data_IF_821328151758
#
_entry.id   IF_821328151758
#
_cell.length_a   1.000
_cell.length_b   1.000
_cell.length_c   1.000
_cell.angle_alpha   90.00
_cell.angle_beta   90.00
_cell.angle_gamma   90.00
#
_symmetry.space_group_name_H-M   'P 1'
#
loop_
_entity.id
_entity.type
_entity.pdbx_description
1 polymer ?
#
# COMPACT_ATOMS: atom_id res chain seq x y z
N UNK A 1 21.81 -3.87 -17.54
CA UNK A 1 23.36 -3.41 -17.23
C UNK A 1 23.28 -2.11 -17.20
N UNK A 2 23.81 -1.93 -16.48
CA UNK A 2 24.61 -0.49 -16.04
C UNK A 2 25.74 0.05 -16.59
N UNK A 3 26.43 1.17 -16.88
CA UNK A 3 27.66 1.34 -17.90
C UNK A 3 28.81 0.67 -17.76
N UNK A 4 28.90 0.37 -16.52
CA UNK A 4 30.21 -0.63 -15.48
C UNK A 4 29.43 -1.79 -15.14
N UNK A 5 28.65 -2.65 -14.92
CA UNK A 5 27.70 -3.25 -14.52
C UNK A 5 26.63 -4.28 -15.14
N UNK A 6 27.37 -5.02 -15.14
CA UNK A 6 26.15 -6.25 -16.04
C UNK A 6 25.58 -7.01 -14.65
N UNK A 7 24.43 -7.32 -14.58
CA UNK A 7 23.39 -8.23 -14.14
C UNK A 7 23.13 -9.32 -14.55
N UNK A 8 23.87 -10.46 -14.51
CA UNK A 8 23.46 -11.76 -14.73
C UNK A 8 21.91 -12.25 -14.96
N UNK A 9 21.82 -13.00 -15.76
CA UNK A 9 20.50 -14.04 -15.68
C UNK A 9 20.14 -14.86 -14.74
N UNK A 10 21.32 -15.18 -14.09
CA UNK A 10 21.27 -16.28 -12.52
C UNK A 10 20.55 -15.12 -11.74
N UNK A 11 20.73 -14.03 -11.31
CA UNK A 11 20.58 -12.96 -10.44
C UNK A 11 19.21 -12.71 -10.97
N UNK A 12 18.96 -11.97 -12.33
CA UNK A 12 17.65 -12.10 -12.61
C UNK A 12 16.74 -12.82 -12.34
N UNK A 13 17.07 -14.29 -12.80
CA UNK A 13 16.23 -15.39 -12.48
C UNK A 13 16.28 -15.89 -10.80
N UNK A 14 17.10 -15.90 -10.38
CA UNK A 14 16.88 -16.50 -8.53
C UNK A 14 15.76 -14.96 -8.29
N UNK A 15 15.94 -13.61 -8.48
CA UNK A 15 15.57 -12.51 -7.63
C UNK A 15 13.93 -12.69 -8.05
N UNK A 16 13.63 -13.05 -9.29
CA UNK A 16 11.83 -13.31 -9.85
C UNK A 16 11.65 -14.16 -9.40
N UNK A 17 12.40 -15.53 -9.50
CA UNK A 17 11.70 -16.60 -8.71
C UNK A 17 11.84 -16.64 -7.33
N UNK A 18 12.03 -15.77 -6.33
CA UNK A 18 12.02 -16.05 -5.22
C UNK A 18 10.99 -14.82 -4.78
N UNK A 19 10.72 -13.97 -5.54
CA UNK A 19 9.68 -12.67 -5.68
C UNK A 19 8.55 -13.95 -6.05
N UNK A 20 8.53 -14.55 -6.79
CA UNK A 20 7.31 -15.80 -7.08
C UNK A 20 6.87 -16.51 -6.34
N UNK A 21 7.82 -17.29 -5.56
CA UNK A 21 7.42 -18.00 -4.08
C UNK A 21 6.88 -16.94 -3.12
N UNK A 22 7.58 -15.83 -2.38
CA UNK A 22 6.85 -15.04 -1.64
C UNK A 22 5.07 -15.11 -1.83
N UNK A 23 5.03 -14.34 -3.05
CA UNK A 23 3.88 -14.18 -3.43
C UNK A 23 3.15 -15.33 -4.06
N UNK A 24 3.28 -16.66 -3.98
CA UNK A 24 2.36 -17.65 -4.23
C UNK A 24 2.25 -18.48 -2.50
N UNK A 25 3.38 -17.98 -1.66
CA UNK A 25 2.83 -18.34 -0.50
C UNK A 25 2.00 -17.82 0.31
N UNK A 26 2.11 -15.92 0.27
CA UNK A 26 1.30 -15.17 0.80
C UNK A 26 -0.38 -15.72 -0.10
N UNK A 27 -0.48 -15.94 -1.57
CA UNK A 27 -1.79 -16.48 -1.67
C UNK A 27 -2.12 -17.83 -1.32
N UNK A 28 -1.37 -18.82 -1.06
CA UNK A 28 -2.04 -20.02 -0.33
C UNK A 28 -2.58 -19.43 1.23
N UNK A 29 -1.82 -18.60 1.28
CA UNK A 29 -2.45 -18.55 3.13
C UNK A 29 -3.48 -17.29 3.63
N UNK A 30 -4.10 -16.98 1.95
CA UNK A 30 -5.46 -15.86 2.30
C UNK A 30 -6.07 -16.24 1.59
N UNK A 31 -6.15 -16.86 0.44
CA UNK A 31 -7.55 -17.91 -0.99
C UNK A 31 -7.27 -19.12 -0.33
N UNK A 32 -6.47 -19.72 0.54
CA UNK A 32 -6.73 -21.49 0.23
C UNK A 32 -6.46 -21.89 -0.79
N UNK A 33 -5.35 -21.21 -2.44
CA UNK A 33 -5.42 -21.62 -3.65
C UNK A 33 -4.72 -22.66 -4.04
N UNK A 34 -6.09 -23.27 -4.77
CA UNK A 34 -5.97 -24.29 -5.68
C UNK A 34 -4.76 -24.51 -6.77
N UNK A 35 -4.44 -23.32 -7.02
CA UNK A 35 -3.54 -23.23 -8.29
C UNK A 35 -2.64 -21.37 -8.20
N UNK A 36 -1.51 -21.50 -8.26
CA UNK A 36 -0.53 -20.02 -8.28
C UNK A 36 -0.45 -19.97 -10.04
N UNK A 37 -0.65 -21.47 -10.72
CA UNK A 37 -0.31 -20.94 -12.40
C UNK A 37 -1.03 -20.17 -13.09
N UNK A 38 -2.84 -20.12 -12.46
CA UNK A 38 -3.66 -18.81 -12.88
C UNK A 38 -3.30 -17.80 -12.94
N UNK A 39 -2.62 -17.53 -11.57
CA UNK A 39 -2.32 -16.04 -11.01
C UNK A 39 -1.70 -15.76 -12.02
N UNK A 40 -0.62 -16.04 -12.45
CA UNK A 40 1.00 -15.97 -13.20
C UNK A 40 0.06 -14.90 -14.24
N UNK A 41 -0.66 -15.98 -15.46
CA UNK A 41 -0.80 -16.19 -16.51
C UNK A 41 -2.22 -14.85 -17.02
N UNK A 42 -3.00 -14.13 -15.13
CA UNK A 42 -3.93 -13.59 -15.59
C UNK A 42 -3.74 -11.55 -15.90
N UNK A 43 -4.19 -10.94 -16.72
CA UNK A 43 -3.68 -10.11 -17.03
C UNK A 43 -5.07 -9.44 -16.35
N UNK A 44 -4.99 -8.64 -15.42
CA UNK A 44 -5.93 -7.72 -14.32
C UNK A 44 -5.96 -6.66 -14.91
N UNK A 45 -5.58 -6.04 -15.71
CA UNK A 45 -5.79 -4.65 -16.13
C UNK A 45 -6.27 -4.75 -17.70
N UNK A 46 -6.48 -5.90 -18.45
CA UNK A 46 -7.00 -5.86 -19.85
C UNK A 46 -6.20 -5.03 -20.65
N UNK A 47 -4.72 -5.39 -20.85
CA UNK A 47 -3.71 -4.54 -21.65
C UNK A 47 -3.04 -5.37 -22.27
N UNK A 48 -3.20 -6.70 -22.15
CA UNK A 48 -2.74 -7.79 -22.95
C UNK A 48 -1.32 -8.06 -21.78
N UNK A 49 -1.07 -7.78 -20.45
CA UNK A 49 0.40 -8.00 -19.87
C UNK A 49 -0.29 -8.71 -18.64
N UNK A 50 0.59 -9.53 -18.60
CA UNK A 50 -0.01 -10.86 -17.10
C UNK A 50 1.03 -10.20 -16.45
N UNK A 51 0.94 -10.86 -14.98
CA UNK A 51 1.08 -10.80 -13.74
C UNK A 51 2.41 -11.24 -13.68
N UNK A 52 2.51 -12.28 -14.97
CA UNK A 52 4.32 -12.61 -14.76
C UNK A 52 4.74 -11.05 -15.47
N UNK A 53 4.54 -11.06 -16.15
CA UNK A 53 5.15 -9.66 -17.03
C UNK A 53 5.54 -8.56 -16.08
N UNK A 54 4.44 -8.62 -15.04
CA UNK A 54 4.33 -7.26 -14.36
C UNK A 54 5.62 -7.59 -13.25
N UNK A 55 5.51 -8.72 -12.55
CA UNK A 55 6.67 -8.99 -11.39
C UNK A 55 7.42 -9.11 -11.99
N UNK A 56 7.92 -9.44 -13.34
CA UNK A 56 9.53 -9.59 -13.90
C UNK A 56 10.01 -7.52 -14.42
N UNK A 57 8.96 -7.32 -14.89
CA UNK A 57 9.14 -5.26 -14.82
C UNK A 57 9.61 -5.17 -13.54
N UNK A 58 9.12 -5.10 -12.11
CA UNK A 58 9.52 -4.90 -11.02
C UNK A 58 10.44 -5.38 -10.49
N UNK A 59 10.78 -6.32 -10.91
CA UNK A 59 12.11 -7.29 -10.42
C UNK A 59 13.34 -6.06 -11.15
N UNK A 60 13.02 -5.64 -12.19
CA UNK A 60 13.85 -5.34 -13.30
C UNK A 60 14.31 -3.82 -12.50
N UNK A 61 13.44 -3.15 -12.13
CA UNK A 61 13.46 -1.76 -11.66
C UNK A 61 13.95 -1.58 -10.30
N UNK A 62 13.56 -3.02 -9.50
CA UNK A 62 14.13 -3.19 -7.96
C UNK A 62 15.91 -3.38 -8.67
N UNK A 63 16.31 -4.12 -9.14
CA UNK A 63 17.61 -4.47 -9.34
C UNK A 63 18.17 -3.56 -9.75
N UNK A 64 17.48 -2.31 -10.62
CA UNK A 64 18.39 -1.44 -11.38
C UNK A 64 18.18 -0.61 -10.39
N UNK A 65 17.79 0.08 -9.17
CA UNK A 65 17.59 0.32 -7.75
C UNK A 65 19.17 0.08 -7.25
N UNK A 66 18.80 -1.05 -6.69
CA UNK A 66 20.25 -1.64 -5.78
C UNK A 66 21.26 -1.82 -6.11
N UNK A 67 21.48 -1.91 -7.56
CA UNK A 67 22.93 -1.65 -8.37
C UNK A 67 23.70 -0.51 -8.37
N UNK A 68 22.41 0.52 -8.30
CA UNK A 68 22.53 2.36 -8.14
C UNK A 68 22.59 2.89 -7.08
N UNK A 69 22.09 2.21 -6.04
CA UNK A 69 22.69 2.56 -4.34
C UNK A 69 23.71 2.15 -4.59
N UNK A 70 24.15 0.53 -5.13
CA UNK A 70 25.69 0.30 -4.28
C UNK A 70 26.62 0.72 -5.09
N UNK A 71 26.42 1.02 -6.52
CA UNK A 71 27.18 2.42 -7.15
C UNK A 71 27.89 3.25 -6.37
N UNK A 72 26.76 4.20 -5.69
CA UNK A 72 26.56 5.26 -4.83
C UNK A 72 27.32 4.93 -3.41
N UNK A 73 27.60 4.00 -2.98
CA UNK A 73 28.10 3.91 -1.62
C UNK A 73 28.62 5.11 -1.21
N UNK A 74 29.77 4.96 -1.30
CA UNK A 74 30.64 5.81 -1.07
C UNK A 74 30.26 7.12 -1.38
N UNK A 75 29.56 7.66 -1.82
CA UNK A 75 29.17 8.86 -1.62
C UNK A 75 28.56 9.70 -0.53
N UNK A 76 27.65 8.08 0.43
CA UNK A 76 27.43 7.95 1.97
C UNK A 76 27.58 7.50 2.97
N UNK A 77 29.61 7.08 2.73
CA UNK A 77 30.16 6.55 3.65
C UNK A 77 29.38 5.20 4.02
N UNK A 78 28.61 4.81 2.98
CA UNK A 78 28.33 3.65 3.69
C UNK A 78 28.87 2.56 2.83
N UNK A 79 29.14 1.45 4.02
CA UNK A 79 29.57 0.28 3.95
C UNK A 79 29.18 -1.49 4.51
N UNK A 80 29.22 -2.39 3.71
CA UNK A 80 28.73 -3.59 4.68
C UNK A 80 29.73 -4.15 5.85
N UNK A 81 29.52 -3.70 6.22
CA UNK A 81 30.48 -4.14 8.07
C UNK A 81 30.77 -5.80 7.97
N UNK A 82 32.07 -6.29 8.49
CA UNK A 82 32.80 -7.59 8.72
C UNK A 82 31.18 -8.63 9.33
N UNK A 83 30.80 -7.72 10.33
CA UNK A 83 29.95 -8.68 10.93
C UNK A 83 28.07 -8.94 9.64
N UNK A 84 28.07 -8.21 9.21
CA UNK A 84 26.86 -8.04 8.12
C UNK A 84 27.18 -8.93 7.38
N UNK A 85 28.87 -8.80 6.81
CA UNK A 85 28.88 -9.83 5.53
C UNK A 85 28.65 -11.23 6.53
N UNK A 86 29.59 -11.47 7.55
CA UNK A 86 29.36 -12.89 8.23
C UNK A 86 27.92 -13.59 8.35
N UNK A 87 27.00 -12.49 8.59
CA UNK A 87 25.65 -12.76 8.80
C UNK A 87 24.52 -12.93 7.44
N UNK A 88 25.38 -12.49 6.46
CA UNK A 88 24.46 -12.51 5.38
C UNK A 88 24.90 -13.90 4.52
N UNK A 89 26.77 -14.37 5.09
CA UNK A 89 27.21 -15.75 4.21
C UNK A 89 26.16 -16.60 5.36
N UNK A 90 25.85 -16.70 6.22
CA UNK A 90 25.35 -17.81 6.98
C UNK A 90 24.52 -17.53 6.76
N UNK A 91 23.32 -16.73 6.33
CA UNK A 91 22.15 -16.52 6.03
C UNK A 91 21.99 -17.90 4.38
N UNK A 92 22.86 -17.15 3.63
CA UNK A 92 22.64 -17.72 2.31
C UNK A 92 22.90 -19.28 2.35
N UNK A 93 24.28 -19.49 3.21
CA UNK A 93 24.24 -20.87 3.32
C UNK A 93 23.27 -22.05 3.68
N UNK A 94 22.55 -21.38 4.97
CA UNK A 94 21.10 -21.81 5.56
C UNK A 94 20.16 -21.51 4.34
N UNK A 95 20.14 -20.86 3.47
CA UNK A 95 18.84 -20.88 2.22
C UNK A 95 18.99 -21.74 1.10
N UNK A 96 20.75 -22.18 0.86
CA UNK A 96 20.66 -23.29 0.03
C UNK A 96 20.88 -24.45 1.33
N UNK A 97 20.92 -24.95 2.25
CA UNK A 97 20.96 -25.99 3.06
C UNK A 97 18.98 -26.61 3.39
N UNK A 98 18.42 -25.38 3.18
CA UNK A 98 16.77 -25.32 3.26
C UNK A 98 16.05 -25.64 2.15
N UNK A 99 16.86 -25.57 1.13
CA UNK A 99 15.79 -26.05 -0.28
C UNK A 99 16.50 -27.02 -1.40
N UNK A 100 15.30 -27.72 -1.51
CA UNK A 100 15.99 -28.45 -2.17
C UNK A 100 16.76 -28.78 -3.64
N UNK A 101 18.08 -29.65 -4.02
CA UNK A 101 18.61 -29.14 -5.19
C UNK A 101 17.86 -29.01 -6.71
N UNK A 102 16.73 -29.50 -6.72
CA UNK A 102 15.71 -29.18 -7.84
C UNK A 102 15.27 -27.37 -7.73
N UNK A 103 14.83 -27.18 -6.36
CA UNK A 103 14.05 -26.02 -7.03
C UNK A 103 15.50 -24.77 -6.84
N UNK A 104 16.82 -24.90 -6.07
CA UNK A 104 17.81 -24.33 -6.05
C UNK A 104 18.27 -24.40 -7.42
N UNK A 105 18.05 -25.21 -8.80
CA UNK A 105 18.58 -25.16 -9.88
C UNK A 105 17.25 -24.42 -10.73
N UNK A 106 16.09 -24.72 -10.30
CA UNK A 106 15.35 -23.52 -11.24
C UNK A 106 15.52 -22.46 -10.42
N UNK A 107 15.66 -21.74 -9.24
CA UNK A 107 15.88 -20.48 -9.21
C UNK A 107 17.30 -20.05 -9.33
N UNK A 108 17.93 -20.88 -9.96
CA UNK A 108 19.65 -20.12 -10.46
C UNK A 108 20.32 -19.74 -9.06
N UNK A 109 19.78 -20.44 -7.65
CA UNK A 109 20.84 -20.27 -6.54
C UNK A 109 21.49 -20.81 -6.28
N UNK A 110 22.93 -20.24 -6.17
CA UNK A 110 24.16 -20.85 -5.48
C UNK A 110 24.42 -19.61 -4.44
N UNK A 111 25.15 -20.30 -3.88
CA UNK A 111 25.67 -19.51 -1.99
C UNK A 111 26.04 -18.14 -2.84
N UNK A 112 26.63 -18.00 -3.82
CA UNK A 112 27.40 -16.67 -3.90
C UNK A 112 26.12 -15.67 -4.59
N UNK A 113 25.20 -16.22 -5.59
CA UNK A 113 23.97 -15.22 -6.03
C UNK A 113 23.44 -15.00 -4.63
N UNK A 114 23.11 -15.69 -4.01
CA UNK A 114 21.94 -15.83 -2.49
C UNK A 114 22.94 -14.56 -1.75
N UNK A 115 24.09 -14.72 -1.79
CA UNK A 115 24.97 -13.87 -0.90
C UNK A 115 24.95 -12.18 -1.41
N UNK A 116 24.94 -12.19 -2.96
CA UNK A 116 24.62 -11.21 -3.17
C UNK A 116 23.32 -10.42 -3.04
N UNK A 117 22.40 -10.99 -3.61
CA UNK A 117 21.25 -10.27 -3.00
C UNK A 117 21.15 -10.36 -2.06
N UNK A 118 21.54 -10.48 -0.55
CA UNK A 118 21.32 -10.37 0.69
C UNK A 118 22.11 -8.63 0.83
N UNK A 119 23.27 -8.96 0.30
CA UNK A 119 24.48 -8.00 0.05
C UNK A 119 23.60 -6.79 -0.39
N UNK A 120 23.04 -6.65 -1.51
CA UNK A 120 22.31 -5.52 -1.90
C UNK A 120 20.66 -5.09 -1.29
N UNK A 121 20.25 -5.61 -0.57
CA UNK A 121 19.14 -5.77 0.21
C UNK A 121 19.76 -4.58 1.30
N UNK A 122 20.77 -5.13 2.19
CA UNK A 122 21.57 -4.60 3.42
C UNK A 122 21.68 -3.27 2.92
N UNK A 123 22.86 -2.73 1.17
CA UNK A 123 22.88 -2.23 1.14
C UNK A 123 21.90 -1.28 1.01
N UNK A 124 20.62 -1.23 0.30
CA UNK A 124 19.39 -0.30 0.36
C UNK A 124 18.53 0.15 1.35
N UNK A 125 19.07 -0.68 2.06
CA UNK A 125 18.29 0.08 3.67
C UNK A 125 19.16 0.70 4.34
N UNK A 126 20.43 0.73 4.17
CA UNK A 126 21.64 1.32 4.84
C UNK A 126 21.50 2.29 3.79
N UNK A 127 21.87 2.57 2.77
CA UNK A 127 21.55 3.96 1.37
C UNK A 127 20.84 4.73 1.65
N UNK A 128 19.35 3.67 1.67
CA UNK A 128 17.35 4.43 1.88
C UNK A 128 17.67 5.27 3.42
N UNK A 129 18.25 4.95 4.43
CA UNK A 129 18.19 5.43 5.59
C UNK A 129 19.56 6.78 5.82
N UNK A 130 20.41 6.44 4.91
CA UNK A 130 21.17 7.49 4.49
C UNK A 130 20.65 8.88 3.92
N UNK A 131 20.39 8.45 2.95
CA UNK A 131 19.63 9.52 1.97
C UNK A 131 18.40 10.21 2.76
N UNK A 132 17.60 9.35 3.30
CA UNK A 132 16.46 9.79 3.78
C UNK A 132 16.69 11.06 4.90
N UNK A 133 17.60 10.61 5.73
CA UNK A 133 18.33 11.35 6.73
C UNK A 133 18.90 12.92 6.16
N UNK A 134 18.72 13.42 5.01
CA UNK A 134 19.55 14.58 3.96
C UNK A 134 17.60 15.14 4.00
N UNK A 135 16.37 15.06 4.02
CA UNK A 135 15.38 15.58 4.09
C UNK A 135 15.20 16.44 4.96
N UNK A 136 14.60 17.82 4.97
CA UNK A 136 13.74 18.57 5.79
C UNK A 136 13.17 18.29 6.64
N UNK A 137 12.82 17.98 7.77
CA UNK A 137 12.27 17.04 8.86
C UNK A 137 11.30 18.25 9.36
N UNK A 138 11.94 19.70 9.52
CA UNK A 138 11.09 20.75 9.91
C UNK A 138 9.83 20.86 9.14
N UNK A 139 8.64 20.53 10.01
CA UNK A 139 7.77 20.62 9.63
C UNK A 139 6.64 21.80 10.67
N UNK A 140 6.51 23.01 9.97
CA UNK A 140 5.58 23.73 11.11
C UNK A 140 4.69 23.43 11.85
N UNK A 141 4.06 24.19 12.57
CA UNK A 141 2.82 24.18 13.47
C UNK A 141 1.94 24.25 12.33
N UNK A 142 1.50 25.09 11.20
CA UNK A 142 0.85 25.45 10.44
C UNK A 142 0.83 24.35 9.41
N UNK A 143 1.87 24.02 8.64
CA UNK A 143 1.94 22.91 7.48
C UNK A 143 1.03 21.69 8.57
N UNK A 144 1.35 21.38 9.45
CA UNK A 144 1.38 20.00 10.48
C UNK A 144 -0.81 20.37 10.78
N UNK A 145 -0.90 21.36 11.05
CA UNK A 145 -2.06 21.58 11.86
C UNK A 145 -3.43 20.87 11.26
N UNK A 146 -4.28 20.14 11.64
CA UNK A 146 -5.38 19.71 11.10
C UNK A 146 -6.41 20.57 12.51
N UNK A 147 -7.75 20.73 12.14
CA UNK A 147 -8.75 20.89 12.85
C UNK A 147 -9.76 19.60 12.87
N UNK A 148 -10.30 19.80 13.91
CA UNK A 148 -11.47 18.29 14.37
C UNK A 148 -12.36 18.60 14.02
N UNK A 149 -13.40 18.04 13.50
CA UNK A 149 -14.64 18.56 13.41
C UNK A 149 -15.94 17.30 13.40
N UNK A 150 -16.57 17.09 13.87
CA UNK A 150 -18.27 16.27 13.81
C UNK A 150 -19.16 16.84 12.35
N UNK A 151 -19.78 15.77 11.98
CA UNK A 151 -20.06 16.08 10.65
C UNK A 151 -21.89 14.86 10.60
N UNK A 152 -22.67 15.68 10.23
CA UNK A 152 -23.83 14.26 10.08
C UNK A 152 -24.35 14.46 8.65
N UNK A 153 -24.69 13.24 7.77
CA UNK A 153 -24.41 13.40 6.25
C UNK A 153 -25.91 12.48 6.31
N UNK A 154 -26.90 13.18 5.20
CA UNK A 154 -27.85 12.63 4.73
C UNK A 154 -27.49 12.61 3.29
N UNK A 155 -27.63 11.10 2.08
CA UNK A 155 -27.24 11.41 0.72
C UNK A 155 -28.51 11.69 0.61
N UNK A 156 -28.69 11.92 -0.70
CA UNK A 156 -29.77 12.46 -1.18
C UNK A 156 -29.95 11.78 -2.82
N UNK A 157 -29.27 10.94 -3.03
CA UNK A 157 -28.96 10.38 -4.42
C UNK A 157 -30.16 8.94 -4.53
N UNK A 158 -29.63 8.02 -3.53
CA UNK A 158 -29.89 6.81 -3.33
C UNK A 158 -29.71 6.19 -2.08
N UNK A 159 -30.54 5.05 -1.65
CA UNK A 159 -30.42 4.32 -1.05
C UNK A 159 -30.78 3.07 -0.91
N UNK A 160 -30.73 1.79 -0.15
CA UNK A 160 -30.38 0.54 -0.74
C UNK A 160 -32.39 -0.01 0.14
N UNK A 161 -33.24 -0.69 -0.80
CA UNK A 161 -34.17 -0.86 -0.87
C UNK A 161 -33.88 -2.48 0.23
N UNK A 162 -35.24 -3.12 0.56
CA UNK A 162 -35.45 -3.84 1.61
C UNK A 162 -34.45 -5.32 0.96
N UNK A 163 -34.84 -5.43 -0.24
CA UNK A 163 -33.93 -6.16 -1.25
C UNK A 163 -32.65 -6.06 -1.40
N UNK A 164 -32.12 -5.29 -0.81
CA UNK A 164 -30.32 -4.69 -1.06
C UNK A 164 -30.27 -4.39 -2.13
N UNK A 165 -31.26 -3.67 -3.25
CA UNK A 165 -30.80 -3.10 -4.49
C UNK A 165 -31.18 -1.74 -4.26
N UNK A 166 -29.49 -0.99 -5.06
CA UNK A 166 -29.87 0.52 -4.87
C UNK A 166 -30.65 1.29 -5.61
N UNK A 167 -31.41 1.74 -5.47
CA UNK A 167 -32.65 2.68 -5.43
C UNK A 167 -32.34 4.42 -5.33
N UNK A 168 -33.17 5.30 -6.41
CA UNK A 168 -32.72 6.38 -6.33
C UNK A 168 -33.80 6.72 -5.45
N UNK A 169 -33.40 8.09 -4.79
CA UNK A 169 -34.65 8.99 -4.25
C UNK A 169 -35.31 9.70 -5.20
N UNK A 170 -36.89 9.65 -4.88
CA UNK A 170 -37.63 10.66 -5.32
C UNK A 170 -37.67 11.83 -4.79
N UNK A 171 -38.68 13.01 -5.51
CA UNK A 171 -38.21 14.01 -5.48
C UNK A 171 -38.90 14.62 -3.66
N UNK A 172 -40.46 13.68 -3.70
CA UNK A 172 -40.62 13.74 -2.42
C UNK A 172 -39.77 13.42 -1.36
N UNK A 173 -38.94 12.16 -1.90
CA UNK A 173 -38.10 11.38 -0.59
C UNK A 173 -37.17 12.71 -0.14
N UNK A 174 -36.43 13.12 -1.49
CA UNK A 174 -35.52 14.26 -0.96
C UNK A 174 -35.76 15.43 -0.58
N UNK A 175 -36.98 15.84 -0.38
CA UNK A 175 -37.70 16.53 0.60
C UNK A 175 -38.33 16.40 2.12
N UNK A 176 -38.66 15.12 2.24
CA UNK A 176 -38.60 14.57 3.44
C UNK A 176 -37.16 14.58 4.09
N UNK A 177 -36.21 14.21 3.50
CA UNK A 177 -34.59 14.09 3.63
C UNK A 177 -34.47 15.56 4.41
N UNK A 178 -34.69 16.55 3.17
CA UNK A 178 -34.48 18.12 3.80
C UNK A 178 -35.08 18.65 4.92
N UNK A 179 -36.50 17.92 5.06
CA UNK A 179 -37.02 18.35 6.34
C UNK A 179 -36.66 17.58 7.45
N UNK A 180 -35.96 16.72 7.61
CA UNK A 180 -35.21 15.76 8.62
C UNK A 180 -33.63 16.52 9.33
N UNK A 181 -32.80 17.14 7.78
CA UNK A 181 -31.63 18.03 7.92
C UNK A 181 -32.20 19.32 8.72
N UNK A 182 -33.55 19.58 7.98
CA UNK A 182 -33.66 21.22 9.45
C UNK A 182 -34.68 20.92 10.23
N UNK A 183 -35.00 19.62 11.02
CA UNK A 183 -35.33 19.64 12.46
C UNK A 183 -34.09 19.43 13.03
N UNK A 184 -32.91 18.40 12.54
CA UNK A 184 -31.49 18.12 13.15
C UNK A 184 -31.13 20.15 13.50
N UNK A 185 -31.01 20.72 12.24
CA UNK A 185 -30.33 22.13 12.30
C UNK A 185 -31.39 23.14 13.48
N UNK A 186 -32.53 23.01 13.79
CA UNK A 186 -33.39 23.65 14.55
C UNK A 186 -33.18 22.73 16.03
N UNK A 187 -33.25 21.99 16.34
CA UNK A 187 -32.86 20.98 17.91
C UNK A 187 -31.50 21.68 17.71
N UNK A 188 -30.79 21.69 17.15
CA UNK A 188 -29.28 21.99 17.18
C UNK A 188 -29.07 23.53 17.81
N UNK A 189 -29.48 24.48 17.28
CA UNK A 189 -30.15 25.71 17.46
C UNK A 189 -30.63 26.12 18.87
N UNK A 190 -31.59 25.21 19.25
CA UNK A 190 -32.43 24.66 20.29
C UNK A 190 -31.55 24.19 21.44
N UNK A 191 -30.02 24.34 21.69
CA UNK A 191 -29.24 23.97 22.71
C UNK A 191 -28.94 22.44 22.74
N UNK A 192 -29.58 21.27 21.72
CA UNK A 192 -29.27 20.07 21.30
C UNK A 192 -27.31 20.16 21.14
N UNK A 193 -27.01 18.80 21.38
CA UNK A 193 -25.69 18.14 20.50
C UNK A 193 -25.76 18.17 19.31
N UNK A 194 -25.22 18.32 18.53
CA UNK A 194 -25.38 17.68 17.43
C UNK A 194 -25.63 16.02 16.89
N UNK A 195 -25.09 15.30 18.10
CA UNK A 195 -24.56 13.84 17.83
C UNK A 195 -26.60 13.94 18.38
N UNK A 196 -26.75 14.09 19.56
CA UNK A 196 -28.06 14.03 19.87
C UNK A 196 -29.44 14.39 18.69
N UNK A 197 -29.04 15.50 18.36
CA UNK A 197 -30.36 16.10 17.50
C UNK A 197 -30.15 14.69 16.19
N UNK A 198 -29.63 14.43 15.84
CA UNK A 198 -29.14 13.49 14.71
C UNK A 198 -29.79 12.20 15.15
N UNK A 199 -29.49 11.99 16.29
CA UNK A 199 -30.19 10.57 16.96
C UNK A 199 -31.24 10.21 16.75
N UNK A 200 -31.97 11.69 17.35
CA UNK A 200 -33.66 11.97 17.37
C UNK A 200 -34.02 11.36 16.21
N UNK A 201 -33.59 11.81 14.90
CA UNK A 201 -34.18 11.75 13.66
C UNK A 201 -33.58 10.90 12.56
N UNK A 202 -33.21 9.45 13.88
CA UNK A 202 -32.46 8.38 13.36
C UNK A 202 -31.45 8.37 12.43
N UNK A 203 -30.44 10.08 12.68
CA UNK A 203 -29.18 9.94 11.86
C UNK A 203 -28.35 9.45 12.58
N UNK A 204 -26.74 9.51 12.11
CA UNK A 204 -25.44 9.60 12.53
C UNK A 204 -24.58 10.36 12.59
N UNK A 205 -23.93 10.65 12.98
CA UNK A 205 -23.00 11.57 13.14
C UNK A 205 -21.16 10.81 12.97
N UNK A 206 -20.16 11.23 12.10
CA UNK A 206 -19.09 10.70 12.05
C UNK A 206 -18.40 11.45 13.16
N UNK A 207 -16.85 11.76 13.16
CA UNK A 207 -15.89 12.65 13.44
C UNK A 207 -14.91 12.45 12.27
N UNK A 208 -14.31 13.16 12.74
CA UNK A 208 -12.94 14.06 11.74
C UNK A 208 -11.88 14.78 11.74
N UNK A 209 -11.02 15.08 11.44
CA UNK A 209 -10.06 15.88 10.92
C UNK A 209 -9.54 16.68 9.62
N UNK A 210 -9.19 17.82 9.04
CA UNK A 210 -8.94 18.13 7.66
C UNK A 210 -7.71 19.04 8.03
N UNK A 211 -6.67 19.56 7.15
CA UNK A 211 -5.96 19.80 6.78
C UNK A 211 -6.00 21.02 6.01
N UNK A 212 -5.39 22.49 6.04
CA UNK A 212 -5.83 23.72 5.11
C UNK A 212 -6.04 23.02 3.73
N UNK A 213 -4.85 22.18 3.57
CA UNK A 213 -4.90 21.93 1.69
C UNK A 213 -5.79 20.85 1.87
N UNK A 214 -6.91 20.42 2.69
CA UNK A 214 -7.75 18.95 2.34
C UNK A 214 -8.36 19.22 1.01
N UNK A 215 -8.37 18.14 0.31
CA UNK A 215 -9.32 17.88 -1.02
C UNK A 215 -10.06 16.92 -0.75
N UNK A 216 -10.87 16.34 0.29
CA UNK A 216 -10.92 15.04 0.34
C UNK A 216 -12.27 15.60 1.26
N UNK A 217 -13.08 16.29 1.33
CA UNK A 217 -14.01 16.88 1.79
C UNK A 217 -14.86 17.51 0.62
N UNK A 218 -16.22 17.65 0.42
CA UNK A 218 -17.16 18.75 -0.16
C UNK A 218 -16.50 19.60 0.13
N UNK A 219 -16.35 20.90 -1.48
CA UNK A 219 -15.95 22.05 -1.29
C UNK A 219 -16.67 23.12 -0.11
N UNK A 220 -18.12 22.83 -0.18
CA UNK A 220 -19.00 23.30 0.56
C UNK A 220 -18.61 23.57 2.25
N UNK A 221 -18.34 21.82 2.22
CA UNK A 221 -18.27 21.29 3.57
C UNK A 221 -17.01 21.95 4.23
N UNK A 222 -15.98 22.12 3.42
CA UNK A 222 -14.96 22.65 3.86
C UNK A 222 -15.11 24.03 4.14
N UNK A 223 -15.55 24.75 3.31
CA UNK A 223 -15.58 26.24 3.19
C UNK A 223 -16.33 26.37 4.62
N UNK A 224 -17.69 25.48 5.06
CA UNK A 224 -18.19 26.10 6.10
C UNK A 224 -17.39 25.72 7.46
N UNK A 225 -16.70 24.26 7.45
CA UNK A 225 -15.80 24.14 9.05
C UNK A 225 -14.59 25.47 9.14
N UNK A 226 -14.18 26.14 7.44
CA UNK A 226 -13.10 26.92 7.71
C UNK A 226 -13.87 28.36 8.22
N UNK A 227 -15.08 28.41 7.82
CA UNK A 227 -16.08 29.50 8.75
C UNK A 227 -16.11 29.65 9.92
N UNK A 228 -16.04 28.47 10.62
CA UNK A 228 -16.36 28.86 11.69
C UNK A 228 -15.60 28.34 12.81
N UNK A 229 -15.84 29.02 14.26
CA UNK A 229 -15.13 29.20 15.26
C UNK A 229 -14.91 27.65 16.22
N UNK A 230 -14.50 27.04 17.17
CA UNK A 230 -14.19 26.14 17.92
C UNK A 230 -15.95 26.15 18.51
N UNK A 231 -16.45 24.56 18.43
CA UNK A 231 -17.92 24.61 19.10
C UNK A 231 -19.22 25.39 18.39
N UNK A 232 -18.94 25.69 17.30
CA UNK A 232 -19.78 26.16 16.15
C UNK A 232 -20.37 25.43 15.14
N UNK A 233 -21.85 25.08 15.44
CA UNK A 233 -22.05 24.13 13.95
C UNK A 233 -22.97 24.76 12.84
N UNK A 234 -22.51 24.47 12.06
CA UNK A 234 -23.47 24.91 10.39
C UNK A 234 -24.84 24.84 10.57
N UNK A 235 -25.23 26.43 9.53
CA UNK A 235 -26.71 25.64 8.85
C UNK A 235 -26.30 24.05 8.08
N UNK A 236 -27.80 23.73 7.73
CA UNK A 236 -27.90 22.62 6.54
C UNK A 236 -26.57 23.25 5.35
N UNK A 237 -26.10 22.19 4.96
CA UNK A 237 -25.38 22.21 3.79
C UNK A 237 -25.85 21.61 2.36
N UNK A 238 -26.65 22.08 1.55
CA UNK A 238 -27.15 21.35 0.38
C UNK A 238 -25.73 21.25 -0.49
N UNK A 239 -25.83 19.95 -1.36
CA UNK A 239 -25.22 19.66 -2.62
C UNK A 239 -25.93 18.96 -3.59
N UNK A 240 -25.16 18.72 -4.49
CA UNK A 240 -26.08 17.39 -5.44
C UNK A 240 -25.89 16.46 -4.79
N UNK A 241 -25.66 16.19 -4.39
CA UNK A 241 -25.50 14.08 -3.42
C UNK A 241 -25.90 13.74 -2.16
N UNK A 242 -25.63 14.91 -1.32
CA UNK A 242 -26.34 14.73 0.09
C UNK A 242 -26.34 16.16 0.93
N UNK A 243 -27.14 16.03 1.85
CA UNK A 243 -27.02 16.87 2.97
C UNK A 243 -26.24 16.92 4.36
N UNK A 244 -25.30 18.06 4.57
CA UNK A 244 -24.58 18.22 5.50
C UNK A 244 -24.86 19.02 6.90
N UNK A 245 -24.57 19.06 7.71
CA UNK A 245 -24.21 19.87 9.06
C UNK A 245 -23.26 19.29 9.55
N UNK A 246 -22.19 20.30 10.10
CA UNK A 246 -20.78 20.18 10.82
C UNK A 246 -20.46 20.87 11.86
N UNK A 247 -19.95 20.62 12.71
CA UNK A 247 -19.58 21.10 13.96
C UNK A 247 -17.68 21.42 13.96
N UNK A 248 -17.11 22.48 14.20
CA UNK A 248 -15.84 22.29 14.28
C UNK A 248 -15.78 22.42 15.69
N UNK A 249 -14.71 20.79 16.07
CA UNK A 249 -15.16 20.51 17.34
C UNK A 249 -13.33 21.41 17.88
N UNK A 250 -12.21 21.46 17.27
CA UNK A 250 -11.15 21.86 17.35
C UNK A 250 -10.52 22.68 16.51
N UNK A 251 -9.96 23.93 17.16
CA UNK A 251 -8.91 24.58 15.95
C UNK A 251 -7.52 23.86 15.31
N UNK A 252 -7.01 23.10 16.40
CA UNK A 252 -6.03 22.02 16.79
C UNK A 252 -6.78 20.95 17.22
N UNK A 253 -6.62 19.57 16.35
CA UNK A 253 -6.58 18.12 16.53
C UNK A 253 -5.15 17.38 16.86
N UNK A 254 -4.80 17.16 18.58
CA UNK A 254 -3.62 17.34 18.71
C UNK A 254 -3.19 15.80 17.87
N UNK A 255 -3.64 14.77 17.96
CA UNK A 255 -4.08 13.57 17.89
C UNK A 255 -3.35 13.07 16.03
N UNK A 256 -4.71 14.13 15.23
CA UNK A 256 -4.56 14.40 13.83
C UNK A 256 -3.76 15.15 13.26
N UNK A 257 -2.72 15.80 13.90
CA UNK A 257 -1.90 17.06 13.54
C UNK A 257 -0.63 16.31 13.97
N UNK A 258 -0.36 15.58 14.94
CA UNK A 258 0.71 14.99 15.74
C UNK A 258 0.75 13.40 13.90
N UNK A 259 -0.01 13.01 13.81
CA UNK A 259 -0.12 11.97 12.60
C UNK A 259 0.65 12.75 11.51
N UNK A 260 -0.46 13.57 11.37
CA UNK A 260 -0.26 14.58 9.70
C UNK A 260 1.16 15.08 9.82
N UNK A 261 1.65 15.90 11.09
CA UNK A 261 3.30 15.62 10.81
C UNK A 261 4.11 15.02 10.37
N UNK A 262 3.95 13.99 11.06
CA UNK A 262 4.73 12.27 10.67
C UNK A 262 4.76 11.86 8.98
N UNK A 263 2.98 12.39 8.94
CA UNK A 263 2.89 11.45 7.59
C UNK A 263 3.93 13.25 6.27
N UNK A 264 3.82 14.11 7.09
CA UNK A 264 4.54 15.46 6.29
C UNK A 264 6.35 14.57 6.29
N UNK A 265 6.73 14.33 7.63
CA UNK A 265 8.37 14.12 7.42
C UNK A 265 8.22 12.94 6.32
N UNK A 266 7.30 11.84 6.91
CA UNK A 266 7.72 10.54 5.90
C UNK A 266 7.82 10.95 4.35
N UNK A 267 6.54 11.68 4.08
CA UNK A 267 6.54 11.94 2.68
C UNK A 267 7.83 12.86 2.04
N UNK A 268 8.77 14.08 2.99
CA UNK A 268 9.41 14.62 2.65
C UNK A 268 10.74 13.75 2.64
N UNK A 269 10.85 12.50 3.12
CA UNK A 269 12.09 11.53 3.32
C UNK A 269 11.90 10.83 2.22
N UNK A 270 10.36 10.16 1.46
CA UNK A 270 10.43 9.21 0.63
C UNK A 270 11.00 10.53 -0.98
N UNK A 271 9.73 11.53 -1.07
CA UNK A 271 10.02 12.42 -2.21
C UNK A 271 11.65 12.48 -2.79
N UNK A 272 12.37 12.69 -1.26
CA UNK A 272 14.13 13.33 -1.09
C UNK A 272 14.94 12.02 -1.69
N UNK A 273 14.63 10.44 -1.46
CA UNK A 273 14.88 9.60 -1.65
C UNK A 273 14.89 9.14 -3.60
N UNK A 274 13.79 9.32 -3.69
CA UNK A 274 13.07 9.23 -5.22
C UNK A 274 14.22 10.36 -5.95
N UNK A 275 14.58 11.65 -5.64
CA UNK A 275 14.57 12.43 -6.42
C UNK A 275 16.36 11.81 -6.84
N UNK A 276 17.10 11.87 -5.38
CA UNK A 276 18.19 11.25 -5.32
C UNK A 276 18.45 10.37 -6.58
N UNK A 277 17.57 8.93 -5.96
CA UNK A 277 17.91 7.84 -6.97
C UNK A 277 17.49 8.14 -8.50
N UNK A 278 16.44 8.57 -8.76
CA UNK A 278 16.07 8.88 -10.23
C UNK A 278 17.29 9.80 -10.65
N UNK A 279 17.94 10.85 -10.05
CA UNK A 279 18.92 11.42 -10.96
C UNK A 279 20.10 11.13 -11.03
N UNK A 280 20.46 9.60 -10.32
CA UNK A 280 21.54 8.89 -10.61
C UNK A 280 20.89 7.96 -11.53
N UNK A 281 20.30 7.46 -11.70
CA UNK A 281 19.42 6.28 -12.79
C UNK A 281 19.33 6.67 -14.25
N UNK A 282 18.80 8.21 -14.07
CA UNK A 282 18.98 8.75 -15.83
C UNK A 282 19.99 8.55 -16.28
N UNK A 283 21.49 9.20 -15.36
CA UNK A 283 22.87 8.78 -16.35
C UNK A 283 23.49 7.77 -15.95
N UNK A 284 22.98 6.27 -15.37
CA UNK A 284 23.73 5.36 -15.50
C UNK A 284 24.00 4.25 -16.65
N UNK A 285 22.81 4.83 -17.75
CA UNK A 285 22.75 3.79 -18.50
C UNK A 285 22.31 2.55 -18.49
N UNK A 286 21.76 2.56 -17.25
CA UNK A 286 21.10 0.69 -17.40
C UNK A 286 20.04 0.56 -18.74
N UNK A 287 20.00 -0.69 -18.95
CA UNK A 287 19.36 -1.37 -19.87
C UNK A 287 19.41 -2.75 -19.64
N UNK A 288 17.95 -3.53 -20.13
CA UNK A 288 17.34 -4.62 -19.75
C UNK A 288 16.94 -5.49 -21.46
N UNK A 289 17.61 -6.45 -21.13
CA UNK A 289 17.83 -7.18 -22.14
C UNK A 289 16.22 -8.23 -22.02
N UNK A 290 15.30 -7.21 -23.31
CA UNK A 290 14.02 -8.09 -22.86
C UNK A 290 14.13 -9.39 -23.59
N UNK A 291 15.00 -10.05 -24.47
CA UNK A 291 15.04 -11.48 -25.06
C UNK A 291 15.64 -12.46 -23.77
N UNK A 292 16.32 -12.24 -22.89
CA UNK A 292 17.25 -12.70 -21.71
C UNK A 292 15.85 -12.79 -20.88
N UNK A 293 15.24 -11.69 -20.66
CA UNK A 293 14.38 -11.46 -19.23
C UNK A 293 12.74 -12.35 -19.70
N UNK A 294 12.46 -12.54 -20.72
CA UNK A 294 11.47 -13.21 -21.68
C UNK A 294 11.42 -15.09 -21.41
N UNK A 295 12.99 -15.22 -20.99
CA UNK A 295 13.08 -16.35 -20.74
C UNK A 295 12.86 -16.99 -19.42
N UNK A 296 13.05 -16.14 -18.48
CA UNK A 296 12.50 -16.68 -17.12
C UNK A 296 11.02 -16.70 -17.26
N UNK A 297 10.60 -18.25 -16.67
CA UNK A 297 9.72 -18.41 -16.64
C UNK A 297 8.97 -18.78 -14.98
N UNK A 298 7.42 -18.58 -14.70
CA UNK A 298 6.62 -18.87 -13.34
C UNK A 298 5.80 -19.88 -13.45
N UNK A 299 6.15 -20.96 -14.35
CA UNK A 299 5.09 -21.92 -15.01
C UNK A 299 5.38 -22.79 -13.73
N UNK A 300 6.43 -23.17 -12.94
CA UNK A 300 6.65 -23.96 -11.66
C UNK A 300 6.83 -23.68 -10.55
N UNK A 301 5.42 -23.67 -9.65
CA UNK A 301 5.64 -23.07 -8.29
C UNK A 301 7.03 -23.71 -7.49
N UNK A 302 7.57 -22.88 -6.80
CA UNK A 302 8.33 -23.08 -5.86
C UNK A 302 8.02 -23.16 -4.05
N UNK A 303 6.91 -22.84 -3.73
CA UNK A 303 5.97 -23.56 -2.65
C UNK A 303 6.38 -24.67 -2.17
N UNK A 304 7.03 -24.76 -1.17
CA UNK A 304 6.58 -26.06 -0.41
C UNK A 304 5.68 -26.69 -0.07
N UNK A 305 5.75 -28.32 -0.76
CA UNK A 305 4.15 -28.78 -0.79
C UNK A 305 4.48 -29.10 1.04
N UNK A 306 3.14 -28.92 1.56
CA UNK A 306 2.80 -29.24 3.26
C UNK A 306 3.29 -31.01 2.86
N UNK A 307 4.49 -30.91 4.17
CA UNK A 307 4.74 -32.24 4.09
C UNK A 307 3.68 -33.41 4.36
N UNK A 308 2.69 -32.91 4.90
CA UNK A 308 1.41 -33.49 5.46
C UNK A 308 0.01 -33.47 4.87
N UNK A 309 0.12 -32.75 3.84
CA UNK A 309 -1.06 -32.77 2.31
C UNK A 309 -0.45 -34.07 1.24
N UNK A 310 0.35 -34.96 1.92
CA UNK A 310 0.80 -36.15 1.23
C UNK A 310 -0.09 -37.74 1.73
N UNK A 311 -0.46 -37.54 2.82
CA UNK A 311 -0.83 -38.35 3.74
C UNK A 311 -2.29 -38.87 4.10
N UNK A 312 -3.47 -37.68 3.49
CA UNK A 312 -4.55 -37.91 3.85
C UNK A 312 -5.55 -38.30 2.06
N UNK A 313 -4.70 -39.27 1.10
CA UNK A 313 -4.91 -39.09 0.12
C UNK A 313 -4.97 -40.80 -0.33
N UNK A 314 -4.55 -41.53 0.58
CA UNK A 314 -4.35 -42.62 0.36
C UNK A 314 -4.92 -43.77 1.58
N UNK A 315 -5.82 -43.18 2.50
CA UNK A 315 -6.79 -43.86 2.98
C UNK A 315 -8.10 -44.03 2.89
N UNK A 316 -8.63 -43.73 1.49
CA UNK A 316 -9.46 -44.03 0.98
C UNK A 316 -9.93 -45.17 -0.31
N UNK A 317 -9.53 -45.82 -0.60
CA UNK A 317 -9.29 -46.79 -1.60
C UNK A 317 -9.18 -48.27 -1.11
N UNK A 318 -9.34 -48.55 0.34
CA UNK A 318 -9.75 -50.02 0.38
C UNK A 318 -10.11 -50.22 1.58
N UNK A 319 -11.90 -50.47 0.95
CA UNK A 319 -12.65 -51.34 1.94
C UNK A 319 -14.11 -51.47 0.62
N UNK A 320 -13.82 -52.32 -0.56
CA UNK A 320 -14.94 -52.79 -0.86
C UNK A 320 -14.65 -53.42 -2.04
N UNK A 321 -14.48 -54.81 -1.57
CA UNK A 321 -15.19 -56.71 -2.06
C UNK A 321 -14.14 -57.46 -0.82
N UNK A 322 -14.97 -58.06 0.11
CA UNK A 322 -15.23 -59.52 0.45
C UNK A 322 -16.83 -59.72 0.67
#
# INVERSE_FOLDING_TARGET
SMKNQTVTMGMANFTCRYQQANVEDYYKSMMGAKSSSELWSKDLYGNGTTMEDTMKDSVMEQLHEMYTLQAHMKDYDVSVTKDEKAAIKKAAQQFISDNSSEALKEMTADEDTVEELLTLYTIRSKMQKAIEAEADTNVTDEEANERGYTMMTISTTSHQDDSGNTVEYTDDEKKQLKETANKIEDAVKNGKTLEDAAKDEDQQTTTGAYASDDSTLDTSVKKALDDLKEGETSDVIETDSALYIVRLDSETDKDATEKNRQNIIDKRKSDHYNEVLEGWQKKDGWKVNKKNVAKISFKNSLTQQDPNASTETQTSTETQNA
#
